data_IF_762145608902
#
_entry.id   IF_762145608902
#
_cell.length_a   1.000
_cell.length_b   1.000
_cell.length_c   1.000
_cell.angle_alpha   90.00
_cell.angle_beta   90.00
_cell.angle_gamma   90.00
#
_symmetry.space_group_name_H-M   'P 1'
#
loop_
_entity.id
_entity.type
_entity.pdbx_description
1 polymer ?
#
# COMPACT_ATOMS: atom_id res chain seq x y z
N UNK A 1 7.81 11.61 1.80
CA UNK A 1 6.56 10.84 0.80
C UNK A 1 6.81 11.00 -0.50
N UNK A 2 7.15 10.76 -1.35
CA UNK A 2 7.23 10.85 -2.87
C UNK A 2 6.28 10.19 -3.34
N UNK A 3 4.61 10.53 -3.56
CA UNK A 3 3.79 9.82 -4.39
C UNK A 3 4.46 9.78 -5.26
N UNK A 4 4.63 8.29 -5.70
CA UNK A 4 4.59 7.40 -7.28
C UNK A 4 3.65 7.97 -7.90
N UNK A 5 2.99 9.17 -8.33
CA UNK A 5 2.06 9.82 -9.00
C UNK A 5 2.61 9.75 -10.81
N UNK A 6 1.76 9.81 -11.54
CA UNK A 6 1.70 9.45 -12.69
C UNK A 6 2.82 8.91 -13.27
N UNK A 7 2.99 8.21 -12.73
CA UNK A 7 4.22 6.63 -12.95
C UNK A 7 3.31 5.94 -14.16
N UNK A 8 3.98 5.59 -15.31
CA UNK A 8 3.55 5.35 -16.67
C UNK A 8 3.24 3.49 -16.50
N UNK A 9 4.29 3.32 -15.47
CA UNK A 9 4.35 1.49 -15.14
C UNK A 9 2.85 0.76 -14.75
N UNK A 10 2.90 -0.19 -16.06
CA UNK A 10 1.48 -0.73 -15.90
C UNK A 10 1.82 -2.41 -16.06
N UNK A 11 1.04 -2.80 -14.95
CA UNK A 11 0.92 -4.33 -14.81
C UNK A 11 -0.67 -5.14 -15.24
N UNK A 12 -1.24 -5.50 -15.92
CA UNK A 12 -2.25 -6.28 -16.18
C UNK A 12 -1.35 -8.13 -15.61
N UNK A 13 -2.89 -8.70 -14.62
CA UNK A 13 -2.67 -9.60 -14.44
C UNK A 13 -3.51 -10.53 -15.21
N UNK A 14 -3.34 -12.18 -15.38
CA UNK A 14 -4.60 -12.91 -15.77
C UNK A 14 -4.91 -13.79 -14.93
N UNK A 15 -6.22 -14.00 -14.45
CA UNK A 15 -5.94 -15.48 -14.31
C UNK A 15 -6.65 -16.74 -15.07
N UNK A 16 -5.41 -17.49 -15.08
CA UNK A 16 -5.76 -18.74 -16.27
C UNK A 16 -6.91 -19.50 -16.02
N UNK A 17 -7.69 -20.55 -16.90
CA UNK A 17 -8.09 -21.50 -16.52
C UNK A 17 -7.21 -23.11 -15.82
N UNK A 18 -5.42 -22.56 -16.09
CA UNK A 18 -4.58 -23.61 -15.67
C UNK A 18 -5.29 -23.30 -13.70
N UNK A 19 -5.25 -22.60 -13.30
CA UNK A 19 -5.06 -21.91 -11.58
C UNK A 19 -4.14 -21.19 -11.59
N UNK A 20 -3.22 -20.66 -12.97
CA UNK A 20 -1.81 -19.71 -12.33
C UNK A 20 -2.29 -18.71 -13.08
N UNK A 21 -1.55 -17.56 -12.27
CA UNK A 21 -1.26 -16.10 -12.69
C UNK A 21 -0.45 -15.58 -13.73
N UNK A 22 -1.04 -14.88 -14.95
CA UNK A 22 -0.03 -14.51 -15.73
C UNK A 22 0.04 -13.38 -15.28
N UNK A 23 1.09 -12.56 -15.63
CA UNK A 23 1.38 -11.07 -14.81
C UNK A 23 2.24 -10.80 -16.58
N UNK A 24 1.92 -9.48 -17.16
CA UNK A 24 2.11 -9.16 -18.20
C UNK A 24 2.48 -7.36 -18.13
N UNK A 25 3.39 -7.05 -18.18
CA UNK A 25 4.12 -5.78 -18.13
C UNK A 25 3.71 -5.07 -19.73
N UNK A 26 2.70 -4.24 -19.21
CA UNK A 26 1.98 -3.50 -20.86
C UNK A 26 2.78 -2.08 -20.74
N UNK A 27 3.76 -1.68 -19.47
CA UNK A 27 4.71 -0.60 -19.72
C UNK A 27 5.51 -0.58 -18.28
N UNK A 28 6.97 -0.73 -18.79
CA UNK A 28 8.01 -0.57 -17.63
C UNK A 28 8.78 0.77 -17.64
N UNK A 29 8.07 1.84 -17.88
CA UNK A 29 8.79 2.70 -17.34
C UNK A 29 8.34 3.25 -16.43
N UNK A 30 9.75 3.37 -15.19
CA UNK A 30 9.31 4.24 -14.33
C UNK A 30 9.77 5.68 -14.53
N UNK A 31 9.00 6.64 -13.70
CA UNK A 31 9.38 7.95 -13.55
C UNK A 31 10.19 8.72 -12.21
N UNK A 32 10.65 7.24 -11.73
CA UNK A 32 10.96 7.68 -10.50
C UNK A 32 12.13 6.33 -10.31
N UNK A 33 12.98 6.76 -9.41
CA UNK A 33 13.87 5.34 -8.88
C UNK A 33 13.26 4.00 -8.16
N UNK A 34 13.78 3.08 -8.17
CA UNK A 34 13.33 1.88 -7.48
C UNK A 34 13.94 1.93 -6.31
N UNK A 35 12.76 1.72 -5.67
CA UNK A 35 13.49 1.66 -3.93
C UNK A 35 13.81 0.47 -3.69
N UNK A 36 14.86 0.66 -3.40
CA UNK A 36 15.35 -0.75 -2.46
C UNK A 36 14.90 -0.71 -1.46
N UNK A 37 14.37 -0.12 -0.48
CA UNK A 37 14.07 -0.39 0.98
C UNK A 37 12.64 0.22 0.95
N UNK A 38 11.58 -0.42 1.40
CA UNK A 38 10.17 -0.63 1.34
C UNK A 38 10.38 0.27 2.79
N UNK A 39 11.11 0.81 3.55
CA UNK A 39 11.26 2.53 4.76
C UNK A 39 10.64 3.49 3.31
N UNK A 40 9.33 3.78 4.35
CA UNK A 40 8.48 4.95 3.65
C UNK A 40 7.83 4.80 2.85
N UNK A 41 6.99 3.15 2.60
CA UNK A 41 5.98 3.13 1.45
C UNK A 41 4.83 2.81 2.66
N UNK A 42 3.10 3.43 1.87
CA UNK A 42 2.45 3.73 2.69
C UNK A 42 1.66 2.07 3.17
N UNK A 43 2.91 1.13 2.97
CA UNK A 43 2.35 -0.26 3.38
C UNK A 43 2.87 -0.38 4.64
N UNK A 44 3.97 0.00 4.81
CA UNK A 44 4.27 -0.12 6.25
C UNK A 44 3.50 0.45 7.40
N UNK A 45 2.85 1.89 6.99
CA UNK A 45 2.16 2.52 8.10
C UNK A 45 0.58 1.88 7.43
N UNK A 46 0.28 0.56 7.14
CA UNK A 46 -1.21 0.05 7.60
C UNK A 46 -0.94 0.00 8.90
N UNK A 47 -0.53 0.52 9.79
CA UNK A 47 -0.64 0.47 11.64
C UNK A 47 -0.21 -1.06 12.15
N UNK A 48 0.69 -1.06 12.64
CA UNK A 48 1.27 -2.04 13.34
C UNK A 48 0.06 -2.64 14.47
N UNK A 49 -0.03 -3.72 14.91
CA UNK A 49 -0.76 -4.46 15.38
C UNK A 49 -1.18 -4.22 16.59
N UNK A 50 -0.21 -3.48 17.35
CA UNK A 50 -0.99 -2.54 18.40
C UNK A 50 -0.70 -1.41 18.54
N UNK A 51 -0.97 -0.60 17.26
CA UNK A 51 -1.60 0.59 16.83
C UNK A 51 -2.48 0.47 16.85
N UNK A 52 -2.98 -0.38 15.73
CA UNK A 52 -5.02 -0.83 15.92
C UNK A 52 -5.20 -0.67 16.81
N UNK A 53 -4.91 -1.75 17.87
CA UNK A 53 -5.12 -2.06 19.61
C UNK A 53 -5.59 -0.96 19.71
N UNK A 54 -4.49 0.15 19.71
CA UNK A 54 -4.77 1.49 20.40
C UNK A 54 -5.58 1.98 19.28
N UNK A 55 -6.07 2.04 18.57
CA UNK A 55 -6.50 3.05 17.56
C UNK A 55 -8.70 2.39 18.19
N UNK A 56 -8.19 1.38 18.11
CA UNK A 56 -9.79 0.43 18.71
C UNK A 56 -9.93 1.04 20.35
N UNK A 57 -9.06 0.37 20.91
CA UNK A 57 -9.16 1.31 22.42
C UNK A 57 -9.62 2.53 22.31
N UNK A 58 -9.35 3.74 21.93
CA UNK A 58 -9.61 5.31 21.76
C UNK A 58 -10.68 5.54 21.16
N UNK A 59 -11.51 4.39 20.18
CA UNK A 59 -12.90 4.58 19.48
C UNK A 59 -14.15 4.37 20.12
N UNK A 60 -13.36 2.75 21.06
CA UNK A 60 -13.70 2.46 22.05
C UNK A 60 -14.51 4.01 23.35
N UNK A 61 -13.52 4.13 23.74
CA UNK A 61 -13.60 4.83 25.09
C UNK A 61 -14.20 6.78 24.15
N UNK A 62 -14.56 6.75 22.86
CA UNK A 62 -15.44 8.15 22.39
C UNK A 62 -14.72 8.87 22.32
N UNK A 63 -13.01 8.85 22.14
CA UNK A 63 -12.27 10.05 21.77
C UNK A 63 -12.78 10.23 20.17
N UNK A 64 -12.51 11.76 20.32
CA UNK A 64 -12.87 12.32 18.76
C UNK A 64 -12.07 11.46 17.48
N UNK A 65 -12.27 11.59 16.21
CA UNK A 65 -11.47 10.72 15.39
C UNK A 65 -10.70 12.30 15.15
N UNK A 66 -10.26 12.84 15.62
CA UNK A 66 -9.10 13.50 15.56
C UNK A 66 -8.02 13.98 16.55
N UNK A 67 -8.27 12.93 17.37
CA UNK A 67 -7.65 12.31 18.55
C UNK A 67 -7.20 10.92 18.21
N UNK A 68 -7.38 10.55 17.51
CA UNK A 68 -6.93 8.91 17.42
C UNK A 68 -6.48 8.61 16.12
N UNK A 69 -6.29 9.73 15.39
CA UNK A 69 -5.18 9.97 14.08
C UNK A 69 -4.86 10.85 13.63
#
# INVERSE_FOLDING_TARGET
MTLKCGCLFKLKSYHLSSGQWSLNVVNGEHNHEMTRDFQGHKYVEMLQTDEKELVRELTENMALPRNIM
#
